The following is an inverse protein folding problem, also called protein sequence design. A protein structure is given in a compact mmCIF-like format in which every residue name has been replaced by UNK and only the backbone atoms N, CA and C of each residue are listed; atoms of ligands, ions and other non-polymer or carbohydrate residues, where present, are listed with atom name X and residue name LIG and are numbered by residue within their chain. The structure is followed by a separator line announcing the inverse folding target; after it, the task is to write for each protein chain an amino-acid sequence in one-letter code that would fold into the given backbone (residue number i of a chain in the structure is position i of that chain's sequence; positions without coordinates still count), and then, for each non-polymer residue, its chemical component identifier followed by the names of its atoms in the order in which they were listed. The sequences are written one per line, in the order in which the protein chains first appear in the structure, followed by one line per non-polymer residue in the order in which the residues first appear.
data_IF_769711184973
#
_entry.id   IF_769711184973
#
_cell.length_a   1.000
_cell.length_b   1.000
_cell.length_c   1.000
_cell.angle_alpha   90.00
_cell.angle_beta   90.00
_cell.angle_gamma   90.00
#
_symmetry.space_group_name_H-M   'P 1'
#
loop_
_entity.id
_entity.type
_entity.pdbx_description
1 polymer ?
#
# COMPACT_ATOMS: atom_id res chain seq x y z
N UNK A 1 25.47 6.68 -7.41
CA UNK A 1 24.43 6.31 -7.32
C UNK A 1 23.89 5.59 -6.25
N UNK A 2 23.90 5.21 -7.06
CA UNK A 2 23.63 4.24 -5.73
C UNK A 2 23.07 5.00 -5.20
N UNK A 3 22.51 5.52 -4.51
CA UNK A 3 21.62 5.63 -3.78
C UNK A 3 20.52 4.80 -4.06
N UNK A 4 19.78 4.58 -5.06
CA UNK A 4 18.93 3.57 -4.83
C UNK A 4 19.27 2.06 -4.34
N UNK A 5 20.40 1.64 -4.69
CA UNK A 5 21.06 0.66 -3.47
C UNK A 5 21.19 1.45 -2.34
N UNK A 6 22.13 2.17 -1.83
CA UNK A 6 21.63 2.58 -0.65
C UNK A 6 20.33 2.89 0.12
N UNK A 7 19.52 3.40 -0.42
CA UNK A 7 18.35 3.03 -0.02
C UNK A 7 17.52 1.64 0.26
N UNK A 8 17.52 0.58 -0.70
CA UNK A 8 17.27 -0.32 -0.42
C UNK A 8 18.10 -1.47 0.50
N UNK A 9 18.73 -0.89 0.92
CA UNK A 9 19.49 -1.79 1.95
C UNK A 9 19.37 -0.88 3.02
N UNK A 10 18.82 0.20 3.65
CA UNK A 10 18.20 0.84 4.66
C UNK A 10 16.36 0.26 4.94
N UNK A 11 16.29 0.30 3.99
CA UNK A 11 15.02 -0.06 4.05
C UNK A 11 14.50 -1.61 4.47
N UNK A 12 15.41 -2.70 4.14
CA UNK A 12 15.62 -4.02 4.62
C UNK A 12 16.99 -4.24 5.62
N UNK A 13 17.26 -3.07 6.61
CA UNK A 13 17.97 -2.90 7.42
C UNK A 13 19.45 -3.89 7.39
N UNK A 14 20.31 -4.03 6.05
CA UNK A 14 21.00 -3.89 5.56
C UNK A 14 22.61 -3.75 5.95
N UNK A 15 22.93 -3.22 7.21
CA UNK A 15 23.82 -2.61 7.30
C UNK A 15 25.33 -3.00 5.95
N UNK A 16 25.43 -4.15 6.71
CA UNK A 16 26.91 -4.87 5.99
C UNK A 16 26.81 -4.93 4.07
N UNK A 17 25.71 -4.72 3.45
CA UNK A 17 25.55 -5.25 2.24
C UNK A 17 26.11 -4.19 1.24
N UNK A 18 25.67 -2.90 2.03
CA UNK A 18 25.66 -1.63 0.87
C UNK A 18 27.03 -1.74 1.12
N UNK A 19 28.11 -1.89 2.44
CA UNK A 19 29.62 -1.61 2.04
C UNK A 19 30.42 -2.50 1.25
N UNK A 20 29.93 -3.76 1.39
CA UNK A 20 30.25 -4.60 0.57
C UNK A 20 30.23 -4.30 -1.10
N UNK A 21 29.23 -4.22 -1.33
CA UNK A 21 28.60 -3.54 -2.77
C UNK A 21 28.93 -2.71 -3.16
N UNK A 22 28.96 -1.37 -2.79
CA UNK A 22 29.83 0.10 -2.85
C UNK A 22 31.19 -0.35 -3.26
N UNK A 23 31.83 -0.96 -2.98
CA UNK A 23 33.40 -1.67 -3.34
C UNK A 23 33.26 -2.54 -4.46
N UNK A 24 32.38 -2.23 -5.08
CA UNK A 24 32.27 -3.07 -6.18
C UNK A 24 31.84 -2.48 -7.59
N UNK A 25 32.91 -2.38 -8.73
CA UNK A 25 33.21 -1.49 -9.94
C UNK A 25 32.39 -2.26 -11.17
N UNK A 26 31.83 -3.53 -10.76
CA UNK A 26 31.33 -4.23 -11.86
C UNK A 26 29.42 -3.87 -12.10
N UNK A 27 29.27 -2.65 -13.08
CA UNK A 27 28.00 -2.31 -12.73
C UNK A 27 26.42 -3.76 -13.26
N UNK A 28 27.40 -4.48 -13.86
CA UNK A 28 26.03 -5.79 -13.75
C UNK A 28 25.91 -5.97 -12.68
N UNK A 29 27.52 -6.92 -11.74
CA UNK A 29 26.77 -7.04 -10.32
C UNK A 29 25.95 -6.38 -9.57
N UNK A 30 26.44 -5.12 -9.81
CA UNK A 30 25.43 -4.07 -8.83
C UNK A 30 24.19 -4.18 -8.97
N UNK A 31 23.14 -4.32 -10.29
CA UNK A 31 22.05 -4.01 -11.14
C UNK A 31 21.47 -5.40 -10.76
N UNK A 32 22.49 -6.53 -10.65
CA UNK A 32 21.80 -7.84 -9.79
C UNK A 32 21.53 -7.62 -8.97
N UNK A 33 22.46 -6.89 -7.69
CA UNK A 33 21.68 -7.30 -6.33
C UNK A 33 21.04 -6.21 -6.37
N UNK A 34 20.97 -5.28 -7.07
CA UNK A 34 19.91 -3.86 -6.57
C UNK A 34 18.05 -5.14 -7.31
N UNK A 35 18.23 -5.70 -8.29
CA UNK A 35 17.26 -6.85 -8.59
C UNK A 35 16.56 -7.73 -7.76
N UNK A 36 17.37 -8.29 -7.02
CA UNK A 36 17.50 -9.19 -5.86
C UNK A 36 16.83 -8.68 -4.23
N UNK A 37 17.38 -7.13 -4.03
CA UNK A 37 17.07 -6.80 -2.80
C UNK A 37 15.43 -5.96 -3.36
N UNK A 38 15.26 -5.72 -4.46
CA UNK A 38 13.87 -5.31 -5.23
C UNK A 38 12.81 -6.59 -4.96
N UNK A 39 13.41 -7.44 -5.01
CA UNK A 39 12.18 -8.78 -5.12
C UNK A 39 12.29 -8.84 -3.78
N UNK A 40 13.17 -8.83 -3.35
CA UNK A 40 13.14 -9.43 -1.26
C UNK A 40 12.24 -8.51 -0.22
N UNK A 41 12.15 -6.97 -1.21
CA UNK A 41 11.43 -5.44 -0.34
C UNK A 41 9.47 -6.20 -1.05
N UNK A 42 9.75 -6.30 -2.13
CA UNK A 42 8.41 -6.65 -2.66
C UNK A 42 8.00 -7.73 -1.57
N UNK A 43 8.26 -8.77 -1.39
CA UNK A 43 8.13 -9.67 -0.88
C UNK A 43 7.19 -9.65 0.46
N UNK A 44 8.52 -9.20 0.72
CA UNK A 44 7.97 -8.61 2.55
C UNK A 44 6.90 -7.71 2.74
N UNK A 45 7.08 -6.24 1.91
CA UNK A 45 5.69 -5.66 1.28
C UNK A 45 4.07 -6.70 0.91
N UNK A 46 4.21 -7.68 0.20
CA UNK A 46 3.11 -8.63 -0.03
C UNK A 46 2.53 -9.10 1.46
N UNK A 47 3.78 -9.71 2.22
CA UNK A 47 3.95 -10.69 3.72
C UNK A 47 2.87 -9.53 4.21
N UNK A 48 3.33 -8.60 4.63
CA UNK A 48 2.56 -7.69 5.42
C UNK A 48 1.21 -7.34 5.33
N UNK A 49 1.47 -7.07 3.87
CA UNK A 49 -0.54 -6.52 3.26
C UNK A 49 -1.26 -7.87 3.79
N UNK A 50 -0.82 -9.14 3.11
CA UNK A 50 -1.60 -10.05 3.74
C UNK A 50 -1.77 -10.32 4.91
N UNK A 51 -1.02 -10.17 5.58
CA UNK A 51 -1.25 -10.32 7.24
C UNK A 51 -2.23 -9.19 7.82
N UNK A 52 -1.71 -8.01 7.64
CA UNK A 52 -2.25 -7.08 7.73
C UNK A 52 -3.90 -7.11 7.11
N UNK A 53 -4.47 -7.80 6.53
CA UNK A 53 -5.79 -8.00 5.83
C UNK A 53 -6.19 -9.24 6.20
N UNK A 54 -5.46 -10.42 6.80
CA UNK A 54 -6.35 -11.22 8.02
C UNK A 54 -6.49 -10.58 8.96
N UNK A 55 -5.39 -10.08 9.76
CA UNK A 55 -5.73 -9.50 11.16
C UNK A 55 -6.93 -8.07 11.05
N UNK A 56 -7.49 -7.73 9.76
CA UNK A 56 -8.54 -6.95 10.16
C UNK A 56 -9.86 -7.70 10.45
N UNK A 57 -9.73 -9.18 9.59
CA UNK A 57 -11.11 -9.46 9.73
C UNK A 57 -12.16 -9.63 8.53
N UNK A 58 -11.59 -8.93 7.60
CA UNK A 58 -12.35 -8.75 6.61
C UNK A 58 -13.77 -9.91 6.39
N UNK A 59 -14.65 -9.61 6.07
CA UNK A 59 -15.68 -10.85 5.51
C UNK A 59 -15.38 -11.24 4.21
N UNK A 60 -14.91 -10.28 3.46
CA UNK A 60 -14.28 -10.83 2.31
C UNK A 60 -13.73 -9.33 1.49
N UNK A 61 -12.70 -9.74 0.88
CA UNK A 61 -12.07 -8.85 0.27
C UNK A 61 -12.38 -8.29 -1.03
N UNK A 62 -12.64 -7.00 -0.83
CA UNK A 62 -13.52 -5.77 -2.00
C UNK A 62 -12.19 -4.89 -1.80
N UNK A 63 -12.30 -4.71 -3.15
CA UNK A 63 -11.70 -3.46 -3.61
C UNK A 63 -12.16 -2.35 -4.47
N UNK A 64 -11.56 -1.36 -4.93
CA UNK A 64 -12.06 -0.06 -5.70
C UNK A 64 -11.96 -0.66 -7.58
N UNK A 65 -11.42 -1.84 -7.62
CA UNK A 65 -11.17 -1.81 -9.09
C UNK A 65 -12.60 -1.91 -9.61
N UNK A 66 -12.86 -1.49 -10.69
CA UNK A 66 -14.17 -1.45 -11.51
C UNK A 66 -15.39 -0.82 -10.94
N UNK A 67 -15.42 -0.13 -9.50
CA UNK A 67 -16.06 0.41 -8.97
C UNK A 67 -16.75 1.56 -8.89
N UNK A 68 -18.20 1.65 -9.53
CA UNK A 68 -19.12 2.55 -10.05
C UNK A 68 -19.52 3.77 -8.94
N UNK A 69 -19.05 4.68 -8.72
CA UNK A 69 -19.22 5.84 -7.86
C UNK A 69 -20.51 6.46 -8.43
N UNK A 70 -21.25 6.42 -9.73
CA UNK A 70 -22.45 7.29 -10.14
C UNK A 70 -23.55 7.36 -9.08
N UNK A 71 -23.90 6.75 -8.27
CA UNK A 71 -24.66 6.34 -7.60
C UNK A 71 -25.03 7.40 -6.08
N UNK A 72 -23.60 7.55 -5.76
CA UNK A 72 -23.12 8.07 -4.29
C UNK A 72 -22.69 9.60 -4.38
N UNK A 73 -23.42 10.32 -3.61
CA UNK A 73 -23.20 11.10 -3.09
C UNK A 73 -22.06 11.68 -2.35
N UNK A 74 -21.16 12.56 -2.77
CA UNK A 74 -20.23 13.21 -1.66
C UNK A 74 -20.48 14.44 -0.70
N UNK A 75 -19.63 14.55 -0.01
CA UNK A 75 -19.83 16.00 0.73
C UNK A 75 -19.22 17.27 -0.20
N UNK A 76 -19.18 18.18 0.36
CA UNK A 76 -18.57 19.21 -0.78
C UNK A 76 -17.29 19.51 -0.28
N UNK A 77 -16.40 19.19 -1.17
CA UNK A 77 -15.08 19.34 -0.37
C UNK A 77 -14.63 17.42 -0.67
N UNK A 78 -15.42 16.81 -0.87
CA UNK A 78 -14.73 15.23 -0.97
C UNK A 78 -15.10 14.72 -2.15
N UNK A 79 -14.21 13.77 -2.62
CA UNK A 79 -14.24 13.05 -3.80
C UNK A 79 -13.86 11.36 -3.43
N UNK A 80 -14.00 11.07 -4.93
CA UNK A 80 -13.80 9.61 -4.58
C UNK A 80 -12.12 9.57 -4.34
N UNK A 81 -11.29 10.14 -5.70
CA UNK A 81 -9.98 10.02 -5.09
C UNK A 81 -9.61 10.66 -3.30
N UNK A 82 -10.03 11.50 -2.91
CA UNK A 82 -9.66 12.03 -2.00
C UNK A 82 -9.89 11.74 -0.79
N UNK A 83 -11.18 10.18 -0.77
CA UNK A 83 -11.16 9.20 -0.26
C UNK A 83 -10.47 8.27 0.15
N UNK A 84 -9.83 7.80 -0.77
CA UNK A 84 -9.03 6.54 -1.46
C UNK A 84 -7.71 6.87 -0.98
N UNK A 85 -7.08 8.09 -0.91
CA UNK A 85 -5.87 9.18 -0.26
C UNK A 85 -5.75 8.64 1.29
N UNK A 86 -6.47 8.59 2.00
CA UNK A 86 -6.89 7.89 3.64
C UNK A 86 -6.12 9.10 4.24
N UNK A 87 -6.13 10.13 3.66
CA UNK A 87 -5.26 11.23 4.77
C UNK A 87 -6.54 11.81 6.07
N UNK A 88 -7.69 11.12 5.59
CA UNK A 88 -8.46 11.90 6.84
C UNK A 88 -8.37 10.31 8.01
N UNK A 89 -7.89 9.31 7.31
CA UNK A 89 -7.40 8.87 8.67
C UNK A 89 -6.33 9.65 9.50
N UNK A 90 -5.37 10.14 8.82
CA UNK A 90 -4.18 10.35 9.50
C UNK A 90 -4.90 11.76 10.41
N UNK A 91 -5.26 12.10 9.82
CA UNK A 91 -6.17 13.43 10.49
C UNK A 91 -7.22 13.21 11.53
N UNK A 92 -7.05 12.07 11.98
CA UNK A 92 -8.08 10.92 12.78
C UNK A 92 -9.77 11.10 12.77
N UNK A 93 -10.20 11.31 11.81
CA UNK A 93 -11.48 12.04 10.80
C UNK A 93 -12.19 10.79 10.43
N UNK A 94 -13.86 10.98 11.25
CA UNK A 94 -14.07 9.47 11.02
C UNK A 94 -14.72 9.63 9.55
N UNK A 95 -15.49 8.33 8.76
CA UNK A 95 -16.00 8.12 7.28
C UNK A 95 -17.53 7.82 8.35
N UNK A 96 -18.48 8.40 7.60
CA UNK A 96 -19.95 7.86 7.82
C UNK A 96 -20.93 7.58 6.26
N UNK A 97 -20.83 6.05 6.22
CA UNK A 97 -21.56 5.82 4.92
C UNK A 97 -22.84 5.65 5.27
N UNK A 98 -23.81 6.24 4.64
CA UNK A 98 -25.16 6.28 4.71
C UNK A 98 -26.14 5.65 3.22
N UNK A 99 -27.31 5.18 3.84
CA UNK A 99 -27.66 4.60 2.39
C UNK A 99 -28.46 3.01 2.83
N UNK A 100 -29.61 2.96 2.05
CA UNK A 100 -30.19 1.54 2.23
C UNK A 100 -30.17 0.66 2.05
N UNK A 101 -30.39 -0.61 2.56
CA UNK A 101 -29.75 -2.27 2.30
C UNK A 101 -29.31 -2.55 0.93
N UNK A 102 -28.11 -2.91 0.73
CA UNK A 102 -27.73 -3.21 -0.64
C UNK A 102 -27.49 -2.34 -1.36
N UNK A 103 -27.38 -1.10 -0.89
CA UNK A 103 -26.48 0.35 -2.06
C UNK A 103 -24.99 0.24 -1.98
N UNK A 104 -23.92 -1.29 -1.48
CA UNK A 104 -23.07 -1.17 -1.25
C UNK A 104 -21.98 -0.43 -0.39
N UNK A 105 -22.36 -0.05 0.98
CA UNK A 105 -21.84 0.42 1.90
C UNK A 105 -20.97 -0.31 2.22
N UNK A 106 -21.27 -1.69 2.66
CA UNK A 106 -20.48 -2.70 3.16
C UNK A 106 -19.03 -2.85 2.13
N UNK A 107 -19.48 -2.73 0.70
CA UNK A 107 -18.40 -3.14 -0.05
C UNK A 107 -17.52 -1.61 -0.18
N UNK A 108 -18.54 -0.35 0.03
CA UNK A 108 -16.79 0.57 0.19
C UNK A 108 -16.10 0.29 1.65
N UNK A 109 -17.03 0.56 2.65
CA UNK A 109 -16.28 0.24 3.79
C UNK A 109 -14.83 -0.92 4.00
N UNK A 110 -15.13 -2.07 3.22
CA UNK A 110 -14.15 -3.15 2.80
C UNK A 110 -13.07 -2.94 2.23
N UNK A 111 -13.92 -2.23 0.95
CA UNK A 111 -12.54 -1.31 0.23
C UNK A 111 -11.55 -0.29 0.44
N UNK A 112 -11.73 0.80 1.28
CA UNK A 112 -11.28 1.53 2.58
C UNK A 112 -10.43 1.25 3.38
N UNK A 113 -10.71 -0.13 3.74
CA UNK A 113 -9.72 -1.02 4.96
C UNK A 113 -8.59 -1.40 4.02
N UNK A 114 -8.97 -2.31 3.47
CA UNK A 114 -8.10 -3.23 2.12
C UNK A 114 -7.12 -2.25 1.40
N UNK A 115 -7.31 -1.02 0.96
CA UNK A 115 -6.94 0.34 0.65
C UNK A 115 -5.81 0.92 2.12
N UNK A 116 -6.22 0.91 3.35
CA UNK A 116 -5.18 1.10 4.44
C UNK A 116 -4.32 0.51 5.17
N UNK A 117 -4.82 -1.13 4.86
CA UNK A 117 -3.92 -2.19 5.05
C UNK A 117 -2.65 -2.00 3.96
N UNK A 118 -2.64 -1.39 3.23
CA UNK A 118 -1.30 -1.20 1.89
C UNK A 118 -0.23 -0.29 2.07
#
# INVERSE_FOLDING_TARGET
MPTALGDLCRQLRLAHVVDYVSVQQNEQIRSIVEQILVAELDGRRRAKLGKLVQQAGFPHIKTFEGYVYDHISFPSGSSPELLQELDWLERKENLLLMGAVGTGKTHMATALGVEACR
#
